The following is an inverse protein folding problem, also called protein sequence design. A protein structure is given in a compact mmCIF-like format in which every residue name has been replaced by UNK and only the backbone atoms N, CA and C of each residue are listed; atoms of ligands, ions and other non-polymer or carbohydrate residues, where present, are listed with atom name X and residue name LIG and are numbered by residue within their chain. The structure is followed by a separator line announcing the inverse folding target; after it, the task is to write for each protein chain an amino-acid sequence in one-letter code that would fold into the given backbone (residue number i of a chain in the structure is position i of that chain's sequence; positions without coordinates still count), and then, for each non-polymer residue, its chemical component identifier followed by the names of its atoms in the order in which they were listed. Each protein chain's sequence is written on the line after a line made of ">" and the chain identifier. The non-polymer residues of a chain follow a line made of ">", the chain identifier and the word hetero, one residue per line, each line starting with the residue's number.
data_IF_848609526749
#
_entry.id   IF_848609526749
#
_cell.length_a   1.000
_cell.length_b   1.000
_cell.length_c   1.000
_cell.angle_alpha   90.00
_cell.angle_beta   90.00
_cell.angle_gamma   90.00
#
_symmetry.space_group_name_H-M   'P 1'
#
loop_
_entity.id
_entity.type
_entity.pdbx_description
1 polymer ?
#
# COMPACT_ATOMS: atom_id res chain seq x y z
N UNK A 1 24.19 -2.86 -13.02
CA UNK A 1 24.45 -3.65 -11.88
C UNK A 1 24.38 -2.60 -10.48
N UNK A 2 25.36 -2.09 -9.87
CA UNK A 2 26.07 -1.04 -9.14
C UNK A 2 25.01 -0.30 -8.83
N UNK A 3 24.91 0.79 -9.66
CA UNK A 3 24.11 1.70 -9.85
C UNK A 3 22.87 1.45 -9.74
N UNK A 4 21.96 0.15 -10.01
CA UNK A 4 20.70 0.22 -9.62
C UNK A 4 20.49 -0.18 -8.20
N UNK A 5 21.71 -0.89 -7.62
CA UNK A 5 22.00 -1.11 -6.47
C UNK A 5 22.22 0.00 -5.03
N UNK A 6 22.95 0.62 -5.47
CA UNK A 6 22.81 2.09 -4.87
C UNK A 6 21.55 2.79 -5.01
N UNK A 7 20.91 2.96 -6.04
CA UNK A 7 19.80 4.04 -5.96
C UNK A 7 18.58 3.19 -4.72
N UNK A 8 18.76 1.62 -5.76
CA UNK A 8 16.96 0.67 -4.65
C UNK A 8 17.59 0.56 -2.93
N UNK A 9 18.90 0.35 -2.74
CA UNK A 9 19.30 0.61 -0.81
C UNK A 9 18.68 1.78 -0.65
N UNK A 10 19.44 3.07 -0.85
CA UNK A 10 19.28 4.50 -0.50
C UNK A 10 17.72 4.71 -0.57
N UNK A 11 17.07 4.64 -1.51
CA UNK A 11 15.83 4.97 -1.59
C UNK A 11 14.81 4.29 -0.84
N UNK A 12 15.41 2.66 -0.40
CA UNK A 12 14.25 1.78 0.45
C UNK A 12 14.77 2.23 2.07
N UNK A 13 16.24 2.41 1.98
CA UNK A 13 16.25 2.87 3.42
C UNK A 13 15.41 4.37 3.66
N UNK A 14 15.45 4.85 2.83
CA UNK A 14 14.78 6.43 2.94
C UNK A 14 13.49 6.54 3.13
N UNK A 15 12.71 5.54 2.49
CA UNK A 15 11.26 4.94 3.37
C UNK A 15 11.18 4.71 4.45
N UNK A 16 11.85 3.94 4.61
CA UNK A 16 12.06 2.83 5.65
C UNK A 16 12.32 4.40 6.87
N UNK A 17 13.72 4.74 6.73
CA UNK A 17 14.19 4.82 8.19
C UNK A 17 13.46 6.82 8.31
N UNK A 18 13.20 7.40 7.23
CA UNK A 18 12.46 8.99 7.00
C UNK A 18 11.31 9.08 7.23
N UNK A 19 10.69 7.91 6.18
CA UNK A 19 9.09 8.22 6.25
C UNK A 19 8.39 6.96 7.10
N UNK A 20 8.42 5.82 7.16
CA UNK A 20 8.11 4.60 7.59
C UNK A 20 8.37 4.95 9.39
N UNK A 21 9.42 5.16 10.20
CA UNK A 21 9.50 5.65 10.95
C UNK A 21 8.94 6.52 11.70
N UNK A 22 9.40 7.47 11.31
CA UNK A 22 8.72 8.65 11.48
C UNK A 22 7.01 8.89 11.46
N UNK A 23 6.37 8.17 10.56
CA UNK A 23 5.15 8.04 10.85
C UNK A 23 4.06 7.08 11.98
N UNK A 24 5.51 5.94 11.74
CA UNK A 24 5.19 4.94 12.92
C UNK A 24 4.79 5.68 14.26
N UNK A 25 6.11 6.51 14.95
CA UNK A 25 6.19 6.67 16.09
C UNK A 25 5.61 8.17 16.35
N UNK A 26 5.10 9.07 15.79
CA UNK A 26 4.51 10.44 15.94
C UNK A 26 3.59 10.28 15.21
N UNK A 27 3.20 9.17 14.69
CA UNK A 27 1.10 9.71 14.11
C UNK A 27 0.26 8.01 14.66
N UNK A 28 1.19 7.25 13.41
CA UNK A 28 0.01 5.87 13.99
C UNK A 28 0.22 5.05 15.05
N UNK A 29 1.35 4.78 15.58
CA UNK A 29 1.28 4.36 17.09
C UNK A 29 0.49 5.01 18.24
N UNK A 30 0.38 5.92 18.71
CA UNK A 30 -0.28 6.81 19.60
C UNK A 30 -1.77 6.90 19.09
N UNK A 31 -2.17 7.38 17.80
CA UNK A 31 -3.64 7.11 17.11
C UNK A 31 -4.52 5.80 17.20
N UNK A 32 -3.36 4.54 17.16
CA UNK A 32 -3.78 2.98 17.32
C UNK A 32 -3.95 2.96 18.30
N UNK A 33 -3.07 3.00 19.60
CA UNK A 33 -3.11 2.94 20.99
C UNK A 33 -4.54 3.35 21.48
N UNK A 34 -4.58 4.70 21.86
CA UNK A 34 -6.02 4.64 22.27
C UNK A 34 -7.12 5.60 21.49
N UNK A 35 -7.56 5.15 20.87
CA UNK A 35 -8.39 5.63 19.47
C UNK A 35 -9.34 6.72 20.08
N UNK A 36 -10.01 6.37 21.41
CA UNK A 36 -10.69 7.06 22.14
C UNK A 36 -10.27 8.83 22.97
N UNK A 37 -8.58 8.81 22.98
CA UNK A 37 -8.22 9.95 23.21
C UNK A 37 -7.94 10.79 21.95
N UNK A 38 -8.32 10.81 21.09
CA UNK A 38 -7.54 11.71 20.18
C UNK A 38 -9.01 11.96 18.96
N UNK A 39 -8.77 12.79 18.17
CA UNK A 39 -9.71 13.68 17.62
C UNK A 39 -10.21 12.76 16.13
N UNK A 40 -11.14 13.19 15.42
CA UNK A 40 -11.69 12.50 13.89
C UNK A 40 -10.63 13.07 13.53
N UNK A 41 -10.29 14.05 13.56
CA UNK A 41 -8.81 14.39 12.25
C UNK A 41 -6.97 13.65 12.21
N UNK A 42 -7.16 13.64 13.71
CA UNK A 42 -5.79 12.13 14.21
C UNK A 42 -6.43 11.21 13.48
N UNK A 43 -7.52 10.59 13.88
CA UNK A 43 -7.74 9.69 12.89
C UNK A 43 -7.88 9.33 11.97
N UNK A 44 -8.05 10.18 10.88
CA UNK A 44 -8.23 9.91 9.69
C UNK A 44 -6.82 10.70 8.76
N UNK A 45 -5.61 11.49 9.86
CA UNK A 45 -4.87 11.48 9.14
C UNK A 45 -3.95 10.30 9.74
N UNK A 46 -4.06 9.62 10.98
CA UNK A 46 -3.75 8.45 11.23
C UNK A 46 -3.68 7.20 10.11
N UNK A 47 -4.94 6.56 9.72
CA UNK A 47 -5.29 5.97 8.82
C UNK A 47 -4.68 6.22 7.01
N UNK A 48 -4.27 7.19 7.13
CA UNK A 48 -3.71 7.65 5.70
C UNK A 48 -2.25 7.59 6.71
N UNK A 49 -1.26 8.10 7.25
CA UNK A 49 -0.74 7.82 7.86
C UNK A 49 0.23 6.39 7.61
N UNK A 50 -0.72 5.61 8.55
CA UNK A 50 -0.97 4.00 8.28
C UNK A 50 -0.41 3.61 6.75
N UNK A 51 -1.64 3.91 5.89
CA UNK A 51 -1.34 3.42 4.30
C UNK A 51 0.10 4.09 3.90
N UNK A 52 0.72 5.32 4.06
CA UNK A 52 1.94 5.42 3.72
C UNK A 52 2.86 4.40 4.20
N UNK A 53 3.19 4.50 6.19
CA UNK A 53 4.10 3.60 6.75
C UNK A 53 4.02 2.19 6.24
N UNK A 54 2.42 2.10 6.03
CA UNK A 54 2.98 -0.01 5.56
C UNK A 54 3.55 -0.08 4.61
N UNK A 55 3.26 0.64 3.36
CA UNK A 55 3.88 0.77 2.11
C UNK A 55 5.31 1.57 2.04
N UNK A 56 5.80 2.08 2.90
CA UNK A 56 6.80 2.74 2.59
C UNK A 56 8.15 1.70 3.85
N UNK A 57 7.33 1.07 4.43
CA UNK A 57 8.10 0.31 5.34
C UNK A 57 8.41 -1.50 4.77
N UNK A 58 7.51 -1.77 3.91
CA UNK A 58 7.47 -3.25 3.25
C UNK A 58 8.22 -2.69 1.87
N UNK A 59 7.64 -1.63 1.09
CA UNK A 59 8.30 -1.00 -0.02
C UNK A 59 9.90 -0.68 0.28
N UNK A 60 10.19 0.06 1.00
CA UNK A 60 11.88 0.05 1.75
C UNK A 60 12.45 -0.98 2.16
N UNK A 61 11.86 -2.53 2.67
CA UNK A 61 12.73 -3.65 2.79
C UNK A 61 13.29 -4.65 1.14
N UNK A 62 11.73 -4.55 0.49
CA UNK A 62 11.89 -5.10 -0.64
C UNK A 62 12.59 -4.30 -1.79
N UNK A 63 12.70 -2.78 -1.65
CA UNK A 63 13.74 -2.46 -2.65
C UNK A 63 15.58 -2.31 -2.17
N UNK A 64 15.80 -2.36 -0.70
CA UNK A 64 17.24 -2.62 -0.22
C UNK A 64 17.34 -4.19 -0.48
N UNK A 65 16.38 -5.10 -0.31
CA UNK A 65 16.68 -6.75 -0.76
C UNK A 65 17.53 -6.68 -2.31
N UNK A 66 15.95 -5.87 -3.31
CA UNK A 66 16.25 -5.78 -4.48
C UNK A 66 18.00 -5.14 -5.19
N UNK A 67 18.08 -4.69 -4.47
CA UNK A 67 19.52 -3.37 -4.56
C UNK A 67 20.19 -4.41 -4.29
N UNK A 68 20.26 -5.29 -2.99
CA UNK A 68 21.79 -6.36 -2.65
C UNK A 68 21.53 -7.38 -3.27
N UNK A 69 20.56 -8.08 -4.21
CA UNK A 69 20.56 -9.15 -5.07
C UNK A 69 21.45 -8.16 -6.24
N UNK A 70 20.77 -7.40 -6.40
CA UNK A 70 21.35 -6.41 -7.63
C UNK A 70 22.92 -6.57 -7.62
N UNK A 71 23.33 -6.04 -6.78
CA UNK A 71 25.10 -5.63 -6.14
C UNK A 71 25.44 -7.04 -6.44
N UNK A 72 25.07 -8.38 -6.11
CA UNK A 72 25.38 -9.33 -6.28
C UNK A 72 25.40 -10.55 -7.90
N UNK A 73 24.70 -9.64 -8.25
CA UNK A 73 24.60 -10.37 -9.51
C UNK A 73 23.52 -11.11 -9.89
N UNK A 74 22.35 -11.07 -8.76
CA UNK A 74 20.74 -11.90 -9.16
C UNK A 74 19.62 -10.72 -9.65
N UNK A 75 18.60 -11.41 -9.45
CA UNK A 75 17.48 -10.17 -10.57
C UNK A 75 16.42 -10.63 -9.46
N UNK A 76 15.88 -10.14 -8.86
CA UNK A 76 14.76 -9.79 -7.88
C UNK A 76 13.16 -9.42 -8.80
N UNK A 77 12.19 -9.85 -8.48
CA UNK A 77 10.89 -8.89 -9.44
C UNK A 77 10.84 -8.11 -8.06
N UNK A 78 9.96 -6.97 -8.49
CA UNK A 78 9.31 -6.16 -8.26
C UNK A 78 8.39 -6.48 -7.38
N UNK A 79 8.04 -5.84 -6.02
CA UNK A 79 7.22 -6.18 -4.97
C UNK A 79 5.81 -4.79 -4.94
N UNK A 80 6.37 -3.77 -5.44
CA UNK A 80 5.39 -2.78 -5.39
C UNK A 80 5.33 -1.68 -6.55
N UNK A 81 4.56 -1.73 -7.27
CA UNK A 81 3.90 -0.53 -7.90
C UNK A 81 3.03 0.37 -8.24
N UNK A 82 3.28 1.34 -7.36
CA UNK A 82 2.66 2.75 -6.89
C UNK A 82 1.22 2.36 -6.53
N UNK A 83 0.91 1.26 -5.70
CA UNK A 83 -0.52 0.62 -5.59
C UNK A 83 -1.70 1.72 -5.08
N UNK A 84 -0.97 3.04 -4.64
CA UNK A 84 -2.29 3.66 -4.36
C UNK A 84 -2.61 4.70 -5.52
N UNK A 85 -2.05 4.61 -6.86
CA UNK A 85 -2.29 4.86 -8.08
C UNK A 85 -3.39 4.03 -8.60
N UNK A 86 -3.96 3.28 -7.91
CA UNK A 86 -4.96 1.95 -8.45
C UNK A 86 -6.26 2.68 -8.78
N UNK A 87 -7.10 2.51 -9.78
CA UNK A 87 -7.97 2.72 -9.94
C UNK A 87 -9.54 1.96 -9.83
N UNK A 88 -9.42 0.84 -9.38
CA UNK A 88 -9.76 -0.41 -8.57
C UNK A 88 -8.91 -1.77 -7.53
N UNK A 89 -9.88 -2.18 -7.28
CA UNK A 89 -9.38 -3.01 -5.86
C UNK A 89 -8.14 -4.21 -6.87
N UNK A 90 -8.61 -4.70 -8.01
CA UNK A 90 -7.82 -5.10 -9.06
C UNK A 90 -6.73 -4.71 -9.39
N UNK A 91 -6.88 -3.78 -9.62
CA UNK A 91 -5.61 -3.07 -9.96
C UNK A 91 -4.26 -2.86 -8.73
N UNK A 92 -5.47 -2.33 -7.47
CA UNK A 92 -4.31 -2.66 -6.07
C UNK A 92 -3.99 -3.69 -5.95
N UNK A 93 -4.73 -5.22 -6.04
CA UNK A 93 -3.62 -6.29 -5.95
C UNK A 93 -2.79 -6.57 -7.23
N UNK A 94 -2.67 -5.70 -8.30
CA UNK A 94 -1.75 -5.78 -8.88
C UNK A 94 -0.34 -5.28 -9.04
N UNK A 95 -0.44 -4.42 -7.64
CA UNK A 95 0.41 -3.62 -7.89
C UNK A 95 1.14 -3.60 -5.98
N UNK A 96 0.31 -3.82 -5.70
CA UNK A 96 0.26 -4.40 -3.77
C UNK A 96 0.96 -5.69 -3.30
N UNK A 97 2.34 -5.61 -3.28
CA UNK A 97 2.97 -6.86 -2.36
C UNK A 97 2.72 -8.13 -3.44
N UNK A 98 3.30 -7.66 -5.11
CA UNK A 98 2.73 -8.29 -6.47
C UNK A 98 3.31 -10.01 -5.94
N UNK A 99 4.98 -10.19 -5.49
CA UNK A 99 5.34 -11.44 -4.96
C UNK A 99 4.19 -12.31 -4.58
N UNK A 100 3.67 -12.25 -3.33
CA UNK A 100 2.20 -12.85 -2.40
C UNK A 100 1.22 -12.64 -3.26
N UNK A 101 0.53 -11.93 -4.07
CA UNK A 101 -0.65 -11.79 -4.89
C UNK A 101 -0.69 -12.82 -5.59
N UNK A 102 0.72 -12.92 -6.68
CA UNK A 102 1.11 -13.48 -7.96
C UNK A 102 0.82 -15.30 -7.11
N UNK A 103 1.57 -15.76 -5.98
CA UNK A 103 1.60 -16.72 -5.30
C UNK A 103 0.09 -17.09 -4.59
N UNK A 104 -0.91 -16.29 -4.23
CA UNK A 104 -2.10 -16.61 -3.83
C UNK A 104 -2.92 -16.55 -5.57
N UNK A 105 -2.63 -15.81 -6.27
CA UNK A 105 -3.32 -15.91 -7.48
C UNK A 105 -2.99 -17.61 -8.20
N UNK A 106 -1.53 -18.13 -7.90
CA UNK A 106 -1.27 -19.43 -8.88
C UNK A 106 -1.29 -20.80 -8.22
N UNK A 107 -1.23 -20.40 -7.06
CA UNK A 107 -1.09 -21.64 -5.99
C UNK A 107 -2.60 -21.64 -5.61
N UNK A 108 -3.48 -20.90 -5.13
CA UNK A 108 -4.93 -21.12 -4.20
C UNK A 108 -5.72 -20.43 -5.28
N UNK A 109 -6.14 -19.66 -5.84
CA UNK A 109 -7.32 -19.27 -6.49
C UNK A 109 -6.91 -20.15 -8.10
N UNK A 110 -6.10 -20.21 -8.75
CA UNK A 110 -6.22 -21.43 -9.90
C UNK A 110 -6.41 -22.61 -9.73
N UNK A 111 -5.95 -22.99 -8.82
CA UNK A 111 -6.34 -24.74 -8.03
C UNK A 111 -8.12 -24.81 -7.90
N UNK A 112 -8.29 -23.19 -7.45
CA UNK A 112 -9.61 -23.70 -6.81
C UNK A 112 -10.53 -23.36 -7.83
N UNK A 113 -10.01 -23.22 -9.26
CA UNK A 113 -11.22 -22.95 -10.17
C UNK A 113 -10.53 -21.51 -11.41
N UNK A 114 -10.35 -20.65 -10.08
CA UNK A 114 -9.78 -19.21 -10.99
C UNK A 114 -11.46 -19.30 -11.12
N UNK A 115 -11.32 -18.39 -12.65
CA UNK A 115 -12.86 -18.12 -12.99
C UNK A 115 -13.22 -18.66 -13.57
N UNK A 116 -13.31 -19.94 -13.95
CA UNK A 116 -13.77 -21.40 -14.48
C UNK A 116 -15.01 -21.85 -13.91
N UNK A 117 -15.91 -22.38 -14.45
CA UNK A 117 -17.23 -23.42 -14.13
C UNK A 117 -18.41 -22.38 -13.21
N UNK A 118 -17.97 -21.54 -13.60
CA UNK A 118 -19.38 -20.10 -13.74
C UNK A 118 -19.16 -18.75 -12.38
N UNK A 119 -19.72 -18.28 -12.27
CA UNK A 119 -19.59 -17.09 -11.40
C UNK A 119 -19.63 -17.18 -9.92
N UNK A 120 -20.84 -18.17 -9.95
CA UNK A 120 -21.23 -18.10 -8.17
C UNK A 120 -19.47 -19.37 -7.69
N UNK A 121 -18.61 -19.86 -8.56
CA UNK A 121 -17.73 -20.51 -7.68
C UNK A 121 -16.50 -19.37 -8.14
N UNK A 122 -16.50 -18.73 -9.00
CA UNK A 122 -15.82 -17.38 -9.28
C UNK A 122 -15.39 -16.43 -7.71
N UNK A 123 -16.78 -15.46 -7.47
CA UNK A 123 -17.10 -15.23 -5.83
C UNK A 123 -16.51 -16.09 -4.91
N UNK A 124 -16.74 -17.33 -4.75
CA UNK A 124 -16.21 -17.76 -3.76
C UNK A 124 -14.67 -18.47 -3.82
N UNK A 125 -14.23 -18.09 -4.99
CA UNK A 125 -12.95 -18.72 -5.09
C UNK A 125 -12.09 -17.40 -4.62
N UNK A 126 -12.79 -16.21 -5.19
CA UNK A 126 -12.01 -14.64 -4.59
C UNK A 126 -11.91 -14.60 -3.10
N UNK A 127 -13.57 -14.87 -2.78
CA UNK A 127 -13.75 -15.32 -0.94
C UNK A 127 -12.34 -15.94 -0.51
N UNK A 128 -12.47 -17.17 -0.85
CA UNK A 128 -11.02 -18.10 -0.04
C UNK A 128 -10.02 -17.79 -0.06
N UNK A 129 -9.84 -17.26 -1.30
CA UNK A 129 -8.35 -16.71 -1.54
C UNK A 129 -7.79 -15.71 -1.02
N UNK A 130 -8.58 -14.42 -0.33
CA UNK A 130 -8.14 -13.26 0.26
C UNK A 130 -8.59 -14.08 2.06
N UNK A 131 -9.63 -14.79 2.25
CA UNK A 131 -9.51 -15.33 3.44
C UNK A 131 -8.49 -15.76 3.96
N UNK A 132 -8.00 -17.12 3.48
CA UNK A 132 -6.99 -17.72 3.51
C UNK A 132 -5.52 -16.70 3.27
N UNK A 133 -5.66 -15.75 2.80
CA UNK A 133 -4.51 -14.65 2.87
C UNK A 133 -4.31 -13.48 4.04
N UNK A 134 -5.54 -13.66 4.66
CA UNK A 134 -6.24 -13.29 5.69
C UNK A 134 -5.40 -14.23 7.33
N UNK A 135 -5.31 -15.23 6.89
CA UNK A 135 -5.54 -16.18 7.84
C UNK A 135 -3.12 -16.11 7.34
N UNK A 136 -2.73 -15.90 6.75
CA UNK A 136 -1.82 -16.30 6.41
C UNK A 136 -0.93 -14.82 6.85
N UNK A 137 -1.69 -13.90 7.19
CA UNK A 137 -1.12 -12.69 7.66
C UNK A 137 -0.80 -12.93 9.30
N UNK A 138 -1.40 -13.31 10.23
CA UNK A 138 -1.68 -13.67 11.71
C UNK A 138 -2.58 -14.48 12.20
N UNK A 139 -2.63 -14.27 13.54
CA UNK A 139 -4.15 -15.19 14.10
C UNK A 139 -5.21 -14.52 14.34
N UNK A 140 -5.09 -12.85 14.50
CA UNK A 140 -5.38 -12.12 15.08
C UNK A 140 -7.21 -12.19 13.88
N UNK A 141 -8.42 -12.30 14.89
CA UNK A 141 -9.35 -12.03 14.04
C UNK A 141 -9.56 -11.04 12.91
N UNK A 142 -9.20 -9.80 13.28
CA UNK A 142 -8.70 -8.42 11.93
C UNK A 142 -8.07 -8.78 10.52
N UNK A 143 -7.34 -9.84 11.07
CA UNK A 143 -6.64 -10.01 9.66
C UNK A 143 -7.72 -10.77 8.64
N UNK A 144 -8.10 -12.07 10.14
CA UNK A 144 -9.49 -12.88 8.71
C UNK A 144 -10.44 -11.63 8.04
N UNK A 145 -11.56 -11.23 9.04
CA UNK A 145 -11.77 -9.85 8.70
C UNK A 145 -10.87 -8.83 7.47
N UNK A 146 -10.17 -7.99 7.79
CA UNK A 146 -9.21 -7.85 6.61
C UNK A 146 -9.44 -8.48 5.09
N UNK A 147 -8.99 -10.01 5.11
CA UNK A 147 -8.78 -10.92 4.00
C UNK A 147 -10.38 -11.06 3.63
N UNK A 148 -11.41 -11.20 4.45
CA UNK A 148 -12.72 -11.58 3.95
C UNK A 148 -13.41 -10.47 2.89
N UNK A 149 -12.87 -9.09 3.99
CA UNK A 149 -13.48 -7.69 3.05
C UNK A 149 -12.97 -7.51 1.83
N UNK A 150 -11.57 -7.67 1.61
CA UNK A 150 -10.94 -7.65 0.32
C UNK A 150 -12.02 -8.67 -0.90
N UNK A 151 -11.84 -9.85 -0.23
CA UNK A 151 -12.80 -10.91 -1.27
C UNK A 151 -13.88 -10.47 -1.48
N UNK A 152 -14.53 -9.90 -0.64
CA UNK A 152 -16.14 -9.08 -1.06
C UNK A 152 -16.42 -8.43 -1.73
N UNK A 153 -15.01 -7.04 -1.00
CA UNK A 153 -15.20 -6.29 -2.08
C UNK A 153 -14.56 -6.34 -3.80
N UNK A 154 -13.92 -7.37 -4.05
CA UNK A 154 -13.23 -7.82 -5.26
C UNK A 154 -14.56 -8.26 -6.06
N UNK A 155 -15.03 -8.91 -5.00
CA UNK A 155 -16.48 -9.76 -5.81
C UNK A 155 -17.70 -8.81 -6.14
N UNK A 156 -17.57 -7.49 -5.32
CA UNK A 156 -18.82 -6.80 -5.69
C UNK A 156 -18.29 -5.98 -6.99
N UNK A 157 -17.02 -5.77 -6.60
CA UNK A 157 -16.55 -4.75 -8.00
C UNK A 157 -16.71 -5.55 -9.36
N UNK A 158 -16.38 -6.64 -9.47
CA UNK A 158 -16.52 -7.81 -10.64
C UNK A 158 -18.24 -7.76 -10.93
N UNK A 159 -19.00 -7.91 -10.12
CA UNK A 159 -20.30 -7.89 -10.26
C UNK A 159 -20.74 -6.65 -10.93
N UNK A 160 -20.24 -5.59 -10.29
CA UNK A 160 -20.76 -3.82 -10.47
C UNK A 160 -20.01 -3.61 -11.98
N UNK A 161 -18.90 -3.69 -12.40
CA UNK A 161 -18.28 -3.72 -13.74
C UNK A 161 -19.04 -4.46 -14.90
N UNK A 162 -19.25 -5.90 -14.45
CA UNK A 162 -20.38 -6.44 -15.63
C UNK A 162 -21.93 -5.80 -15.22
N UNK A 163 -22.52 -5.67 -15.16
CA UNK A 163 -23.59 -4.88 -14.41
C UNK A 163 -23.85 -3.93 -15.49
N UNK A 164 -22.72 -3.01 -14.97
CA UNK A 164 -22.41 -1.33 -15.80
C UNK A 164 -22.05 -1.82 -17.68
N UNK A 165 -21.43 -2.73 -18.04
CA UNK A 165 -21.14 -3.22 -18.98
C UNK A 165 -22.23 -4.08 -19.66
N UNK A 166 -23.25 -4.99 -19.14
CA UNK A 166 -24.56 -5.15 -19.85
C UNK A 166 -25.46 -3.89 -19.96
N UNK A 167 -25.68 -2.41 -19.24
CA UNK A 167 -26.07 -1.54 -18.95
C UNK A 167 -25.62 -0.80 -20.26
N UNK A 168 -24.44 -0.98 -21.12
CA UNK A 168 -23.17 -0.19 -21.50
C UNK A 168 -24.10 -0.34 -23.12
N UNK A 169 -24.31 1.39 -24.09
CA UNK A 169 -24.88 1.17 -25.60
C UNK A 169 -23.68 0.43 -26.80
N UNK A 170 -24.93 -0.47 -27.53
CA UNK A 170 -23.59 -1.04 -28.30
C UNK A 170 -22.53 -0.48 -28.77
N UNK A 171 -22.50 0.75 -28.95
CA UNK A 171 -22.23 1.48 -30.03
C UNK A 171 -20.67 2.16 -29.64
N UNK A 172 -20.30 1.78 -28.22
CA UNK A 172 -19.11 2.52 -27.94
C UNK A 172 -19.28 4.35 -27.66
N UNK A 173 -20.79 4.57 -28.11
CA UNK A 173 -21.14 6.06 -27.61
C UNK A 173 -21.69 5.71 -25.67
N UNK A 174 -20.58 6.38 -25.52
CA UNK A 174 -20.41 6.26 -24.42
C UNK A 174 -22.05 7.32 -23.91
N UNK A 175 -22.95 6.18 -23.32
CA UNK A 175 -24.35 6.69 -22.91
C UNK A 175 -24.82 6.07 -21.24
N UNK A 176 -24.75 6.86 -20.70
CA UNK A 176 -24.50 6.68 -19.04
C UNK A 176 -24.07 7.83 -17.93
N UNK A 177 -24.48 7.31 -17.00
CA UNK A 177 -23.59 8.57 -16.06
C UNK A 177 -22.42 8.32 -16.07
N UNK A 178 -21.78 7.16 -16.33
CA UNK A 178 -20.35 6.93 -16.19
C UNK A 178 -19.88 7.90 -17.37
N UNK A 179 -20.42 8.23 -18.53
CA UNK A 179 -19.73 8.46 -19.66
C UNK A 179 -19.62 9.65 -19.70
N UNK A 180 -20.83 10.71 -19.13
CA UNK A 180 -20.87 12.23 -18.84
C UNK A 180 -20.11 12.31 -18.21
N UNK A 181 -19.18 11.76 -17.16
CA UNK A 181 -17.69 11.61 -16.58
C UNK A 181 -17.01 11.45 -17.24
N UNK A 182 -16.46 12.31 -18.30
CA UNK A 182 -14.96 11.99 -19.15
C UNK A 182 -14.30 11.43 -18.56
N UNK A 183 -13.58 10.37 -19.27
CA UNK A 183 -12.21 8.93 -18.21
C UNK A 183 -11.26 9.72 -17.75
N UNK A 184 -10.91 10.94 -17.44
CA UNK A 184 -9.69 11.27 -16.72
C UNK A 184 -10.78 11.30 -15.01
N UNK A 185 -11.56 12.03 -15.27
CA UNK A 185 -12.62 11.63 -13.90
C UNK A 185 -13.21 10.63 -13.21
N UNK A 186 -13.31 9.93 -14.03
CA UNK A 186 -13.62 8.10 -13.72
C UNK A 186 -12.29 7.44 -13.13
N UNK A 187 -11.26 7.95 -13.86
CA UNK A 187 -10.37 7.66 -13.66
C UNK A 187 -9.62 8.21 -11.98
N UNK A 188 -10.01 8.89 -12.04
CA UNK A 188 -9.87 9.73 -10.26
C UNK A 188 -10.75 9.63 -8.91
N UNK A 189 -12.01 9.56 -9.63
CA UNK A 189 -13.02 9.00 -8.91
C UNK A 189 -12.26 6.89 -8.48
N UNK A 190 -12.14 6.55 -9.18
CA UNK A 190 -12.15 4.75 -9.14
C UNK A 190 -10.95 4.71 -8.32
N UNK A 191 -9.78 5.88 -8.06
CA UNK A 191 -8.05 5.87 -7.53
C UNK A 191 -8.48 6.62 -6.07
N UNK A 192 -9.74 7.33 -5.97
CA UNK A 192 -9.94 7.91 -4.81
C UNK A 192 -10.48 6.52 -3.56
N UNK A 193 -11.86 6.10 -4.32
CA UNK A 193 -12.52 5.03 -3.88
C UNK A 193 -11.73 4.07 -3.29
N UNK A 194 -10.87 3.47 -4.16
CA UNK A 194 -10.13 1.89 -3.99
C UNK A 194 -9.21 2.79 -3.12
N UNK A 195 -8.47 3.57 -2.83
CA UNK A 195 -7.50 4.45 -1.88
C UNK A 195 -8.42 4.18 -0.70
N UNK A 196 -9.53 4.84 -0.29
CA UNK A 196 -10.38 4.59 0.91
C UNK A 196 -11.10 3.38 1.37
N UNK A 197 -11.30 2.73 0.40
CA UNK A 197 -11.73 1.07 0.62
C UNK A 197 -10.32 0.68 1.75
N UNK A 198 -9.36 0.62 0.59
CA UNK A 198 -8.26 0.32 0.91
C UNK A 198 -7.72 0.33 2.42
N UNK A 199 -7.66 2.08 3.04
CA UNK A 199 -7.23 2.64 4.34
C UNK A 199 -8.73 2.15 5.07
N UNK A 200 -9.96 1.81 4.78
CA UNK A 200 -10.98 1.06 5.85
C UNK A 200 -10.73 -0.21 6.23
N UNK A 201 -9.91 -0.95 5.33
CA UNK A 201 -9.41 -2.34 5.62
C UNK A 201 -8.04 -2.14 6.39
N UNK A 202 -7.03 -1.32 5.95
CA UNK A 202 -6.11 -1.27 7.14
C UNK A 202 -6.50 -0.66 8.28
N UNK A 203 -7.50 0.00 8.86
CA UNK A 203 -7.63 -0.02 10.29
C UNK A 203 -7.61 -1.41 10.68
N UNK A 204 -8.67 -2.48 10.34
CA UNK A 204 -8.66 -3.68 10.97
C UNK A 204 -7.20 -4.44 10.86
N UNK A 205 -6.28 -4.03 9.54
CA UNK A 205 -4.70 -4.50 9.90
C UNK A 205 -3.99 -4.02 10.82
N UNK A 206 -4.19 -3.21 11.42
CA UNK A 206 -3.54 -2.28 11.92
C UNK A 206 -4.04 -2.31 13.72
N UNK A 207 -5.32 -2.71 13.69
CA UNK A 207 -5.51 -2.97 15.16
C UNK A 207 -5.48 -4.43 15.71
N UNK A 208 -5.11 -3.92 16.59
CA UNK A 208 -4.63 -5.52 17.41
C UNK A 208 -6.28 -5.89 18.03
N UNK A 209 -7.11 -5.28 17.85
CA UNK A 209 -8.65 -5.99 18.34
C UNK A 209 -9.70 -5.40 17.28
N UNK A 210 -10.81 -6.30 17.85
CA UNK A 210 -12.07 -5.50 16.56
C UNK A 210 -12.47 -4.26 18.39
N UNK A 211 -11.89 -4.28 19.38
CA UNK A 211 -11.94 -3.34 20.38
C UNK A 211 -11.85 -1.82 19.78
N UNK A 212 -10.71 -2.12 19.45
CA UNK A 212 -9.55 -1.11 18.93
C UNK A 212 -10.13 -0.20 17.91
N UNK A 213 -10.47 -1.58 16.67
CA UNK A 213 -11.35 -0.76 15.44
C UNK A 213 -12.24 -0.59 15.53
N UNK A 214 -13.20 -0.85 16.47
CA UNK A 214 -14.40 -0.15 16.97
C UNK A 214 -14.47 1.09 17.45
N UNK A 215 -13.45 1.53 18.19
CA UNK A 215 -13.13 2.59 19.08
C UNK A 215 -12.41 3.46 17.67
N UNK A 216 -11.66 3.24 17.29
CA UNK A 216 -11.28 3.92 16.20
C UNK A 216 -12.55 4.43 15.21
N UNK A 217 -13.25 3.32 14.48
CA UNK A 217 -14.37 3.84 13.69
C UNK A 217 -15.47 4.83 14.43
N UNK A 218 -16.09 4.63 16.05
CA UNK A 218 -16.84 5.55 15.96
C UNK A 218 -15.83 7.10 16.55
N UNK A 219 -14.67 7.21 16.91
CA UNK A 219 -13.98 8.40 17.10
C UNK A 219 -14.37 9.28 15.79
N UNK A 220 -14.63 8.55 14.34
CA UNK A 220 -15.04 9.80 13.58
C UNK A 220 -16.20 10.42 13.99
N UNK A 221 -17.18 10.43 14.73
CA UNK A 221 -18.29 11.14 15.50
C UNK A 221 -17.80 12.30 16.31
N UNK A 222 -16.30 12.41 16.51
CA UNK A 222 -15.66 13.62 17.10
C UNK A 222 -14.85 14.51 16.76
N UNK A 223 -15.43 15.22 15.45
CA UNK A 223 -14.59 16.47 14.63
C UNK A 223 -14.66 17.47 15.51
N UNK A 224 -15.04 17.98 16.66
CA UNK A 224 -15.10 18.80 17.15
C UNK A 224 -13.69 19.35 18.03
N UNK A 225 -12.98 17.90 18.51
CA UNK A 225 -12.09 17.77 19.12
C UNK A 225 -10.93 18.63 18.63
N UNK A 226 -9.99 19.10 19.43
CA UNK A 226 -8.66 19.65 18.81
C UNK A 226 -7.79 18.11 18.30
N UNK A 227 -6.93 18.29 17.08
CA UNK A 227 -5.90 17.38 16.79
C UNK A 227 -4.84 17.89 17.53
N UNK A 228 -4.06 16.64 18.39
CA UNK A 228 -2.80 16.40 18.93
C UNK A 228 -1.93 16.27 17.80
N UNK A 229 -2.17 14.78 17.02
CA UNK A 229 -1.09 14.19 16.49
C UNK A 229 -0.98 14.98 14.90
N UNK A 230 -2.19 14.72 14.15
CA UNK A 230 -1.69 15.79 12.57
C UNK A 230 -1.19 16.43 12.60
N UNK A 231 -0.22 16.59 12.81
CA UNK A 231 0.89 18.15 12.36
C UNK A 231 0.95 18.42 11.08
N UNK A 232 1.07 19.69 10.61
CA UNK A 232 1.65 19.85 9.28
C UNK A 232 3.08 19.05 8.59
N UNK A 233 3.75 19.07 9.38
CA UNK A 233 4.99 18.21 8.75
C UNK A 233 4.26 17.14 8.64
N UNK A 234 4.17 16.10 9.53
CA UNK A 234 3.33 14.82 9.17
C UNK A 234 2.46 14.39 8.11
N UNK A 235 1.55 15.56 8.08
CA UNK A 235 0.29 15.69 6.71
C UNK A 235 0.97 15.94 5.29
N UNK A 236 2.03 17.05 5.60
CA UNK A 236 3.02 17.32 4.46
C UNK A 236 4.15 16.19 4.00
N UNK A 237 4.40 15.08 4.71
CA UNK A 237 5.01 13.75 4.32
C UNK A 237 4.26 12.73 3.89
N UNK A 238 3.05 12.27 4.31
CA UNK A 238 1.88 11.84 4.12
C UNK A 238 1.64 11.92 2.48
N UNK A 239 1.39 13.64 2.35
CA UNK A 239 1.33 14.14 1.11
C UNK A 239 2.03 13.74 -0.12
N UNK A 240 3.70 14.10 0.29
CA UNK A 240 4.81 13.98 -0.35
C UNK A 240 4.83 13.02 -0.81
N UNK A 241 4.92 11.84 -0.19
CA UNK A 241 4.59 10.17 -0.25
C UNK A 241 3.87 9.86 -1.11
N UNK A 242 2.47 10.46 -0.86
CA UNK A 242 1.61 10.43 -1.99
C UNK A 242 1.78 10.66 -3.10
N UNK A 243 2.61 11.92 -3.08
CA UNK A 243 2.18 12.48 -4.63
C UNK A 243 3.48 11.49 -5.47
N UNK A 244 4.15 10.91 -4.98
CA UNK A 244 5.29 10.01 -5.35
C UNK A 244 4.84 8.95 -5.99
N UNK A 245 3.49 8.22 -5.14
CA UNK A 245 2.70 6.92 -6.35
C UNK A 245 2.48 7.54 -7.71
N UNK A 246 2.27 8.48 -7.98
CA UNK A 246 1.98 9.38 -8.97
C UNK A 246 2.92 10.19 -10.09
N UNK A 247 4.52 9.74 -9.98
CA UNK A 247 5.12 10.01 -10.54
C UNK A 247 5.38 9.06 -12.15
N UNK A 248 6.53 8.87 -12.99
CA UNK A 248 6.75 8.09 -13.72
C UNK A 248 7.69 7.31 -13.41
N UNK A 249 7.29 5.54 -13.59
CA UNK A 249 7.19 4.92 -12.93
C UNK A 249 9.03 4.05 -13.05
N UNK A 250 9.25 4.53 -14.21
CA UNK A 250 10.71 4.45 -14.60
C UNK A 250 12.10 5.47 -13.58
N UNK A 251 11.59 6.46 -13.18
CA UNK A 251 12.24 6.94 -12.39
C UNK A 251 13.26 6.68 -11.44
N UNK A 252 13.38 5.79 -10.67
CA UNK A 252 14.54 5.04 -10.08
C UNK A 252 15.45 4.25 -11.03
N UNK A 253 14.83 3.70 -12.35
CA UNK A 253 15.70 3.13 -13.41
C UNK A 253 16.59 4.58 -14.13
N UNK A 254 15.91 5.63 -14.50
CA UNK A 254 16.22 6.56 -14.87
C UNK A 254 17.43 7.18 -14.29
N UNK A 255 17.14 7.43 -13.10
CA UNK A 255 18.49 7.77 -11.29
C UNK A 255 19.37 6.68 -11.83
N UNK A 256 19.43 5.23 -12.19
CA UNK A 256 20.32 4.50 -12.18
C UNK A 256 21.07 4.26 -12.93
N UNK A 257 20.64 4.70 -14.25
CA UNK A 257 20.81 4.88 -15.73
C UNK A 257 22.26 5.90 -15.43
N UNK A 258 22.09 7.13 -14.85
CA UNK A 258 22.67 8.62 -14.29
C UNK A 258 24.22 8.05 -13.80
N UNK A 259 23.84 6.98 -12.60
CA UNK A 259 25.11 6.55 -11.89
C UNK A 259 25.71 5.18 -12.53
N UNK A 260 25.48 4.83 -13.77
CA UNK A 260 25.77 3.88 -14.28
C UNK A 260 27.29 4.05 -14.92
N UNK A 261 27.50 4.95 -15.28
CA UNK A 261 29.04 5.52 -15.76
C UNK A 261 29.85 5.94 -14.69
N UNK A 262 29.18 5.93 -13.79
CA UNK A 262 30.26 6.38 -12.26
C UNK A 262 31.18 5.05 -11.92
N UNK A 263 32.49 4.71 -11.73
CA UNK A 263 33.42 3.83 -11.20
C UNK A 263 32.91 3.75 -10.08
N UNK A 264 33.08 2.04 -9.56
CA UNK A 264 32.54 1.39 -8.54
C UNK A 264 33.09 1.70 -7.08
N UNK A 265 33.90 2.50 -7.04
CA UNK A 265 34.35 3.14 -5.92
C UNK A 265 33.64 4.45 -5.27
N UNK A 266 33.76 5.27 -6.34
CA UNK A 266 32.80 6.84 -6.00
C UNK A 266 31.32 5.53 -5.94
N UNK A 267 30.45 4.91 -6.70
CA UNK A 267 29.23 4.11 -6.06
C UNK A 267 29.34 4.14 -4.83
N UNK A 268 30.95 3.42 -4.44
CA UNK A 268 30.53 2.77 -2.84
C UNK A 268 30.46 4.21 -1.90
N UNK A 269 31.78 5.02 -2.60
CA UNK A 269 30.98 6.82 -1.27
C UNK A 269 29.78 7.06 -1.70
N UNK A 270 29.28 7.24 -2.36
CA UNK A 270 27.76 7.59 -2.76
C UNK A 270 27.07 6.65 -1.84
N UNK A 271 27.50 5.39 -1.79
CA UNK A 271 26.26 4.42 -1.02
C UNK A 271 26.52 4.90 0.56
N UNK A 272 28.05 4.76 0.87
CA UNK A 272 28.30 4.89 2.21
C UNK A 272 28.19 6.51 2.94
N UNK A 273 28.49 7.78 2.07
CA UNK A 273 27.30 8.97 2.61
C UNK A 273 26.17 8.85 2.47
N UNK A 274 25.61 8.08 1.63
CA UNK A 274 23.94 8.35 1.56
C UNK A 274 23.50 7.72 2.57
N UNK A 275 24.03 6.56 2.86
CA UNK A 275 23.36 5.58 4.38
C UNK A 275 24.00 6.57 5.52
N UNK A 276 24.88 7.16 5.60
CA UNK A 276 25.30 7.93 7.00
C UNK A 276 24.66 9.22 7.27
N UNK A 277 24.04 9.78 6.27
CA UNK A 277 23.11 10.91 6.14
C UNK A 277 22.02 10.44 6.51
N UNK A 278 21.48 9.33 6.04
CA UNK A 278 19.89 8.69 6.40
C UNK A 278 20.40 8.36 7.46
N UNK A 279 21.03 7.84 8.36
CA UNK A 279 21.25 7.36 9.66
C UNK A 279 20.75 9.12 10.62
N UNK A 280 22.09 10.09 9.98
CA UNK A 280 21.96 10.99 10.81
C UNK A 280 21.12 11.85 11.06
N UNK A 281 19.94 11.57 9.96
CA UNK A 281 18.61 12.67 10.35
C UNK A 281 17.42 11.76 10.49
N UNK A 282 17.52 10.25 10.65
CA UNK A 282 17.03 9.18 10.84
C UNK A 282 16.55 9.57 12.46
N UNK A 283 15.13 9.23 12.97
CA UNK A 283 14.70 9.31 14.48
C UNK A 283 15.29 8.28 15.03
N UNK A 284 15.44 8.59 16.69
CA UNK A 284 15.80 7.67 17.33
C UNK A 284 14.67 6.50 17.90
N UNK A 285 15.41 5.01 17.59
CA UNK A 285 14.58 4.08 17.48
C UNK A 285 14.54 3.83 16.24
N UNK A 286 14.60 2.39 15.89
CA UNK A 286 13.62 1.45 14.85
C UNK A 286 12.51 1.24 14.96
N UNK A 287 11.45 1.46 14.32
CA UNK A 287 10.27 0.93 14.58
C UNK A 287 10.32 -0.90 14.06
N UNK A 288 9.97 -1.90 14.67
CA UNK A 288 9.99 -2.86 14.51
C UNK A 288 9.40 -3.15 13.20
N UNK A 289 10.05 -4.06 12.14
CA UNK A 289 9.05 -4.30 10.94
C UNK A 289 7.96 -4.82 11.55
N UNK A 290 6.98 -4.57 10.64
CA UNK A 290 5.32 -4.82 10.87
C UNK A 290 4.76 -6.68 11.32
N UNK A 291 5.46 -7.36 10.42
CA UNK A 291 5.25 -8.63 10.95
C UNK A 291 6.22 -9.12 11.41
N UNK A 292 6.63 -8.81 12.35
CA UNK A 292 7.35 -9.71 13.73
C UNK A 292 6.29 -9.01 14.82
N UNK A 293 5.38 -8.53 14.93
CA UNK A 293 4.25 -7.83 15.83
C UNK A 293 3.21 -8.62 15.65
N UNK A 294 3.20 -9.70 15.06
CA UNK A 294 1.76 -10.69 14.80
C UNK A 294 1.87 -12.20 15.30
#
# INVERSE_FOLDING_TARGET
>A
HVGVGTVLILSGLAKKMLIANYLATELVDPVFFDPTAVSALDLLIGVYGYAIQIYCDFSGYSDIAIGVAALLGYRFLENFNQPYRASSLQDFWRRWHISLSTWLRDYLYKPLGGNRQGEARTYRNLFLTMFLGGIWHGAAWTFVFWGTFHGAMLGIERYVRRRLDEFAPPNGEAGGVASAIGHGAQHIVGVVWTFHLVCFAWIFFRADSFSTAGSYLAGFARWSDPSQYATPFLVGLIALAMLFQFTPRDLGRWLAQGLQWLPSPILGLILGGGIWLIWAVAPEGVAPFIYFQF
#
